data_IF_288634907348
#
_entry.id   IF_288634907348
#
_cell.length_a   1.000
_cell.length_b   1.000
_cell.length_c   1.000
_cell.angle_alpha   90.00
_cell.angle_beta   90.00
_cell.angle_gamma   90.00
#
_symmetry.space_group_name_H-M   'P 1'
#
loop_
_entity.id
_entity.type
_entity.pdbx_description
1 polymer ?
#
# COMPACT_ATOMS: atom_id res chain seq x y z
N UNK A 1 -16.18 6.76 -21.45
CA UNK A 1 -16.30 6.86 -20.14
C UNK A 1 -14.87 6.81 -18.84
N UNK A 2 -14.51 7.58 -18.63
CA UNK A 2 -13.34 7.90 -17.48
C UNK A 2 -13.26 6.56 -16.87
N UNK A 3 -12.43 5.80 -16.89
CA UNK A 3 -11.85 4.80 -15.85
C UNK A 3 -11.38 5.25 -14.89
N UNK A 4 -12.26 6.15 -13.62
CA UNK A 4 -11.71 6.90 -12.68
C UNK A 4 -11.36 5.51 -11.78
N UNK A 5 -10.07 5.17 -11.53
CA UNK A 5 -8.84 4.48 -10.83
C UNK A 5 -9.52 5.23 -9.19
N UNK A 6 -10.16 3.78 -8.04
CA UNK A 6 -10.32 4.18 -7.23
C UNK A 6 -9.08 5.41 -6.80
N UNK A 7 -10.04 5.62 -5.55
CA UNK A 7 -8.58 6.78 -4.82
C UNK A 7 -8.20 5.41 -4.27
N UNK A 8 -7.56 4.56 -3.45
CA UNK A 8 -7.12 3.49 -3.42
C UNK A 8 -6.05 3.30 -4.74
N UNK A 9 -6.10 2.87 -6.02
CA UNK A 9 -5.67 2.36 -6.89
C UNK A 9 -4.30 3.54 -7.27
N UNK A 10 -5.17 4.96 -7.19
CA UNK A 10 -4.06 6.09 -7.77
C UNK A 10 -2.84 5.93 -6.68
N UNK A 11 -3.35 6.18 -5.40
CA UNK A 11 -3.18 5.97 -4.10
C UNK A 11 -1.82 4.93 -4.08
N UNK A 12 -1.92 3.85 -4.42
CA UNK A 12 -1.17 2.24 -5.07
C UNK A 12 -0.08 2.77 -6.07
N UNK A 13 -0.91 3.12 -7.13
CA UNK A 13 -0.02 3.77 -8.41
C UNK A 13 0.92 4.75 -7.51
N UNK A 14 0.88 5.96 -6.88
CA UNK A 14 1.61 7.12 -6.80
C UNK A 14 2.98 6.27 -5.55
N UNK A 15 2.67 5.36 -4.75
CA UNK A 15 3.45 4.62 -3.91
C UNK A 15 4.26 3.92 -4.41
N UNK A 16 3.50 2.94 -5.56
CA UNK A 16 4.95 1.98 -6.54
C UNK A 16 5.02 2.74 -7.67
N UNK A 17 5.45 3.81 -8.17
CA UNK A 17 4.91 4.63 -9.08
C UNK A 17 5.96 4.03 -10.37
N UNK A 18 7.15 3.52 -10.00
CA UNK A 18 8.80 3.56 -11.13
C UNK A 18 9.22 1.64 -10.65
N UNK A 19 9.33 0.77 -12.18
CA UNK A 19 9.96 -0.29 -11.84
C UNK A 19 11.17 -0.44 -12.91
N UNK A 20 11.99 -0.58 -12.03
CA UNK A 20 11.98 -1.75 -10.61
C UNK A 20 11.96 -0.97 -9.40
N UNK A 21 11.52 -1.69 -8.54
CA UNK A 21 10.78 -1.05 -7.34
C UNK A 21 12.32 -1.38 -6.90
N UNK A 22 12.52 -0.33 -5.78
CA UNK A 22 13.55 0.32 -4.72
C UNK A 22 13.10 -0.89 -3.27
N UNK A 23 14.11 -1.47 -2.73
CA UNK A 23 14.29 -1.86 -1.91
C UNK A 23 13.24 -1.91 -0.70
N UNK A 24 12.83 -1.01 -0.33
CA UNK A 24 12.05 -0.40 0.46
C UNK A 24 10.20 -0.69 0.01
N UNK A 25 10.11 -0.58 -1.00
CA UNK A 25 8.72 -0.24 -2.12
C UNK A 25 8.60 -1.99 -2.48
N UNK A 26 9.75 -2.85 -2.85
CA UNK A 26 9.51 -4.28 -2.76
C UNK A 26 8.73 -5.03 -1.28
N UNK A 27 9.36 -4.57 -0.24
CA UNK A 27 9.13 -5.11 1.12
C UNK A 27 7.66 -4.69 1.54
N UNK A 28 7.42 -3.43 1.23
CA UNK A 28 5.89 -2.80 1.41
C UNK A 28 5.17 -3.44 0.79
N UNK A 29 5.13 -3.82 -0.71
CA UNK A 29 4.44 -4.58 -1.54
C UNK A 29 4.58 -6.10 -1.46
N UNK A 30 5.42 -6.40 -0.84
CA UNK A 30 5.45 -8.26 -0.09
C UNK A 30 4.35 -8.39 1.13
N UNK A 31 4.50 -7.05 1.93
CA UNK A 31 3.88 -6.79 3.35
C UNK A 31 2.66 -6.29 2.81
N UNK A 32 2.02 -6.13 1.75
CA UNK A 32 0.82 -5.69 1.14
C UNK A 32 0.15 -7.08 0.96
N UNK A 33 0.41 -7.60 -0.02
CA UNK A 33 0.20 -8.90 -0.33
C UNK A 33 0.41 -9.92 0.53
N UNK A 34 1.14 -10.38 1.83
CA UNK A 34 0.86 -10.85 2.88
C UNK A 34 -0.36 -10.66 3.70
N UNK A 35 -0.79 -9.01 3.61
CA UNK A 35 -1.70 -8.68 4.76
C UNK A 35 -3.19 -9.21 4.24
N UNK A 36 -3.48 -9.10 2.60
CA UNK A 36 -4.39 -9.36 1.69
C UNK A 36 -4.82 -10.55 1.73
N UNK A 37 -3.70 -11.54 1.62
CA UNK A 37 -3.71 -12.85 0.98
C UNK A 37 -3.22 -13.79 1.91
N UNK A 38 -2.93 -13.72 2.74
CA UNK A 38 -2.13 -14.11 3.77
C UNK A 38 -0.77 -15.22 3.33
N UNK A 39 -0.55 -14.67 2.11
CA UNK A 39 0.64 -15.42 1.37
C UNK A 39 1.59 -14.77 1.00
N UNK A 40 3.05 -14.75 1.66
CA UNK A 40 4.35 -13.81 1.97
C UNK A 40 5.31 -14.04 2.84
N UNK A 41 6.45 -13.95 2.21
CA UNK A 41 7.43 -14.37 3.57
C UNK A 41 7.45 -12.82 4.32
N UNK A 42 7.75 -12.75 5.85
CA UNK A 42 8.45 -11.61 6.97
C UNK A 42 9.09 -10.76 6.05
N UNK A 43 9.04 -9.66 6.71
CA UNK A 43 9.69 -8.46 6.12
C UNK A 43 11.44 -8.93 6.79
N UNK A 44 11.92 -9.17 5.97
CA UNK A 44 13.74 -9.80 6.47
C UNK A 44 14.83 -9.02 5.87
N UNK A 45 14.97 -7.78 5.05
CA UNK A 45 15.67 -7.55 4.62
C UNK A 45 15.90 -5.99 4.66
N UNK A 46 15.54 -5.43 5.55
CA UNK A 46 15.70 -3.46 6.08
C UNK A 46 16.74 -3.06 6.85
N UNK A 47 17.80 -2.88 6.34
CA UNK A 47 18.76 -1.90 7.09
C UNK A 47 18.05 -0.65 8.12
N UNK A 48 18.28 -0.50 9.23
CA UNK A 48 17.45 0.73 10.33
C UNK A 48 17.56 1.94 9.32
N UNK A 49 17.96 2.71 8.34
CA UNK A 49 17.22 3.71 7.58
C UNK A 49 16.00 3.11 6.51
N UNK A 50 16.54 2.40 5.80
CA UNK A 50 15.75 1.75 4.83
C UNK A 50 14.07 0.90 5.91
N UNK A 51 14.05 0.83 6.84
CA UNK A 51 13.64 0.57 7.73
C UNK A 51 12.10 1.67 8.97
N UNK A 52 13.33 2.31 8.87
CA UNK A 52 12.37 4.14 8.94
C UNK A 52 11.36 4.78 7.96
N UNK A 53 11.88 4.40 6.69
CA UNK A 53 11.60 4.98 5.12
C UNK A 53 10.08 3.91 5.09
N UNK A 54 10.71 2.68 5.30
CA UNK A 54 9.31 1.82 5.53
C UNK A 54 8.02 2.12 6.33
N UNK A 55 8.01 2.40 7.64
CA UNK A 55 7.07 3.12 8.13
C UNK A 55 6.86 3.67 8.00
N UNK A 56 7.44 5.12 7.29
CA UNK A 56 6.91 5.99 7.01
C UNK A 56 6.06 5.81 5.90
N UNK A 57 6.19 5.14 4.73
CA UNK A 57 5.35 4.63 3.68
C UNK A 57 4.39 3.64 4.11
N UNK A 58 4.26 2.50 5.26
CA UNK A 58 3.00 1.86 6.10
C UNK A 58 2.21 2.66 6.65
N UNK A 59 2.84 4.16 7.10
CA UNK A 59 1.66 4.72 7.61
C UNK A 59 0.31 5.48 6.20
N UNK A 60 1.23 6.13 5.55
CA UNK A 60 0.23 6.39 4.51
C UNK A 60 -0.10 5.33 3.88
N UNK A 61 0.03 4.29 3.60
CA UNK A 61 -0.36 3.36 2.77
C UNK A 61 -1.34 3.04 3.79
N UNK A 62 -1.82 3.19 5.16
CA UNK A 62 -2.72 2.13 6.32
C UNK A 62 -3.97 3.24 6.30
N UNK A 63 -3.61 4.25 6.51
CA UNK A 63 -4.30 5.51 6.26
C UNK A 63 -5.08 5.45 4.81
N UNK A 64 -4.51 5.87 3.56
CA UNK A 64 -5.07 5.12 2.25
C UNK A 64 -6.16 3.92 2.31
N UNK A 65 -5.73 2.99 2.76
CA UNK A 65 -6.51 1.76 2.80
C UNK A 65 -7.90 2.10 4.13
N UNK A 66 -7.74 2.57 4.99
CA UNK A 66 -8.76 2.57 6.01
C UNK A 66 -9.79 4.20 5.64
N UNK A 67 -9.27 5.18 4.56
CA UNK A 67 -10.32 6.12 3.86
C UNK A 67 -10.74 5.42 2.91
N UNK A 68 -10.41 4.07 2.25
CA UNK A 68 -10.97 3.94 0.81
C UNK A 68 -12.04 3.00 1.87
N UNK A 69 -11.99 2.04 2.69
CA UNK A 69 -12.90 1.47 3.30
C UNK A 69 -14.32 1.85 4.06
N UNK A 70 -13.61 3.37 4.39
CA UNK A 70 -15.06 4.21 4.58
C UNK A 70 -15.44 4.99 3.69
N UNK A 71 -14.97 5.52 2.80
CA UNK A 71 -15.40 5.59 1.55
C UNK A 71 -16.72 4.57 0.62
N UNK A 72 -15.94 3.18 1.04
CA UNK A 72 -17.14 2.15 0.54
C UNK A 72 -18.23 1.85 1.29
N UNK A 73 -18.13 2.29 2.91
CA UNK A 73 -19.39 1.71 3.54
C UNK A 73 -20.12 2.54 3.67
N UNK A 74 -20.10 4.11 3.21
CA UNK A 74 -20.62 5.52 2.56
C UNK A 74 -21.23 4.80 1.37
N UNK A 75 -20.67 4.56 0.32
CA UNK A 75 -21.78 3.96 -0.79
C UNK A 75 -22.74 2.74 -0.78
N UNK A 76 -22.32 2.20 0.37
CA UNK A 76 -23.22 1.03 0.79
C UNK A 76 -24.19 0.91 1.72
N UNK A 77 -24.33 2.87 2.01
CA UNK A 77 -25.94 2.68 2.83
C UNK A 77 -26.69 4.12 2.08
N UNK A 78 -26.23 4.39 0.65
CA UNK A 78 -27.13 5.27 -0.27
C UNK A 78 -27.85 4.29 -0.98
#
# INVERSE_FOLDING_TARGET
MSNGLSVLERKIEDLFKEEPFDQVDEELFKWLIFSYFQKGNGIKNLNSLDFERFKEKLAVLVDAIYQWHQERKDLEKT
#
